data_IF_180358721136
#
_entry.id   IF_180358721136
#
_cell.length_a   1.000
_cell.length_b   1.000
_cell.length_c   1.000
_cell.angle_alpha   90.00
_cell.angle_beta   90.00
_cell.angle_gamma   90.00
#
_symmetry.space_group_name_H-M   'P 1'
#
loop_
_entity.id
_entity.type
_entity.pdbx_description
1 polymer ?
#
# COMPACT_ATOMS: atom_id res chain seq x y z
N UNK A 1 19.30 8.66 41.55
CA UNK A 1 18.99 7.47 40.90
C UNK A 1 19.94 7.75 39.94
N UNK A 2 20.17 6.26 39.86
CA UNK A 2 22.05 6.05 39.27
C UNK A 2 22.11 6.38 37.93
N UNK A 3 23.48 6.52 37.65
CA UNK A 3 23.62 6.80 36.44
C UNK A 3 23.30 6.79 35.10
N UNK A 4 23.39 4.61 35.46
CA UNK A 4 22.74 3.88 34.46
C UNK A 4 21.23 3.84 34.15
N UNK A 5 20.47 3.98 34.90
CA UNK A 5 19.05 4.44 35.12
C UNK A 5 18.90 6.09 34.33
N UNK A 6 19.58 6.85 34.30
CA UNK A 6 19.47 8.42 33.21
C UNK A 6 20.14 7.54 31.94
N UNK A 7 20.86 7.05 31.43
CA UNK A 7 20.99 6.75 30.62
C UNK A 7 20.49 5.95 29.76
N UNK A 8 19.87 4.38 30.46
CA UNK A 8 19.12 3.83 29.97
C UNK A 8 17.47 4.61 29.54
N UNK A 9 17.31 5.59 30.56
CA UNK A 9 15.73 6.46 30.12
C UNK A 9 16.11 7.22 28.81
N UNK A 10 17.04 7.93 28.49
CA UNK A 10 17.72 8.63 27.90
C UNK A 10 17.44 7.70 26.17
N UNK A 11 18.46 6.24 25.71
CA UNK A 11 18.44 5.62 25.62
C UNK A 11 17.06 5.04 24.74
N UNK A 12 16.08 4.66 25.58
CA UNK A 12 14.65 4.66 25.43
C UNK A 12 13.95 5.63 24.83
N UNK A 13 14.06 6.72 25.17
CA UNK A 13 13.20 8.04 24.61
C UNK A 13 13.92 8.39 23.18
N UNK A 14 15.45 8.14 22.77
CA UNK A 14 15.61 8.62 21.41
C UNK A 14 15.54 7.28 20.47
N UNK A 15 15.33 5.94 21.29
CA UNK A 15 14.60 4.81 20.47
C UNK A 15 13.25 5.31 20.19
N UNK A 16 12.22 5.20 20.70
CA UNK A 16 10.70 5.92 20.75
C UNK A 16 10.68 7.17 20.10
N UNK A 17 11.42 7.97 19.65
CA UNK A 17 11.70 9.07 18.72
C UNK A 17 11.86 8.77 17.44
N UNK A 18 13.15 7.71 17.82
CA UNK A 18 13.75 7.41 15.72
C UNK A 18 12.76 6.40 15.75
N UNK A 19 11.73 5.95 16.34
CA UNK A 19 10.81 4.67 15.58
C UNK A 19 9.42 5.80 15.82
N UNK A 20 9.36 6.73 15.95
CA UNK A 20 8.33 7.54 15.52
C UNK A 20 8.35 8.41 14.53
N UNK A 21 9.49 8.83 13.98
CA UNK A 21 10.33 9.17 13.08
C UNK A 21 10.39 8.76 11.34
N UNK A 22 11.07 7.40 11.62
CA UNK A 22 10.70 6.39 10.72
C UNK A 22 8.96 5.83 10.72
N UNK A 23 8.03 5.75 11.41
CA UNK A 23 6.91 5.72 11.02
C UNK A 23 5.82 7.17 10.40
N UNK A 24 6.49 8.39 10.25
CA UNK A 24 6.04 9.46 9.76
C UNK A 24 6.04 9.68 8.43
N UNK A 25 7.14 8.81 7.74
CA UNK A 25 6.78 9.31 6.67
C UNK A 25 6.68 8.58 5.19
N UNK A 26 5.67 7.45 5.50
CA UNK A 26 4.51 7.17 4.87
C UNK A 26 3.64 7.37 4.17
N UNK A 27 3.41 7.93 2.88
CA UNK A 27 2.26 8.58 2.62
C UNK A 27 0.75 7.65 2.77
N UNK A 28 0.58 6.39 2.31
CA UNK A 28 -0.23 5.98 3.05
C UNK A 28 -0.70 6.16 4.73
N UNK A 29 -0.44 7.08 5.18
CA UNK A 29 -0.90 7.31 6.93
C UNK A 29 -1.22 8.76 6.73
N UNK A 30 -2.29 9.04 6.71
CA UNK A 30 -2.92 10.16 6.02
C UNK A 30 -3.81 10.79 7.38
N UNK A 31 -3.35 9.68 8.47
CA UNK A 31 -3.55 10.61 9.74
C UNK A 31 -2.61 11.59 10.45
N UNK A 32 -3.01 12.68 11.07
CA UNK A 32 -1.67 13.20 12.05
C UNK A 32 -2.21 12.62 13.44
N UNK A 33 -1.18 12.49 14.41
CA UNK A 33 -1.67 11.78 15.97
C UNK A 33 -2.84 12.31 16.67
N UNK A 34 -3.69 13.47 16.20
CA UNK A 34 -4.62 13.98 16.93
C UNK A 34 -5.96 13.19 16.27
N UNK A 35 -5.71 12.23 14.95
CA UNK A 35 -7.07 11.58 14.20
C UNK A 35 -7.39 12.43 13.51
N UNK A 36 -6.65 13.58 13.02
CA UNK A 36 -7.19 14.78 11.81
C UNK A 36 -6.50 14.16 11.01
N UNK A 37 -7.10 14.09 9.34
CA UNK A 37 -6.46 14.07 8.03
C UNK A 37 -4.61 15.14 7.91
N UNK A 38 -3.93 14.43 7.63
CA UNK A 38 -2.93 15.36 7.21
C UNK A 38 -2.75 15.69 5.52
N UNK A 39 -2.60 16.66 5.49
CA UNK A 39 -3.01 17.86 4.72
C UNK A 39 -1.77 17.55 3.37
N UNK A 40 -0.86 17.95 4.47
CA UNK A 40 0.20 17.72 3.42
C UNK A 40 0.83 16.44 2.58
N UNK A 41 0.22 15.03 3.44
CA UNK A 41 -0.27 13.46 2.84
C UNK A 41 -0.87 13.47 1.91
N UNK A 42 -2.18 14.31 1.59
CA UNK A 42 -3.09 13.94 0.68
C UNK A 42 -2.88 14.97 -0.39
N UNK A 43 -1.98 15.51 -0.16
CA UNK A 43 -1.28 16.27 -1.59
C UNK A 43 0.39 16.14 -2.05
N UNK A 44 0.69 14.66 -1.97
CA UNK A 44 1.35 13.84 -2.42
C UNK A 44 0.46 13.43 -3.84
N UNK A 45 -0.92 12.93 -3.42
CA UNK A 45 -1.72 12.30 -4.83
C UNK A 45 -2.47 13.42 -5.48
N UNK A 46 -2.83 14.17 -4.46
CA UNK A 46 -4.17 14.84 -4.93
C UNK A 46 -4.12 16.72 -5.08
N UNK A 47 -4.61 17.66 -5.61
CA UNK A 47 -4.57 18.93 -5.72
C UNK A 47 -5.23 19.28 -4.61
N UNK A 48 -5.23 20.82 -4.58
CA UNK A 48 -6.28 21.15 -3.31
C UNK A 48 -8.20 20.80 -3.43
N UNK A 49 -8.50 20.54 -4.89
CA UNK A 49 -9.52 20.03 -4.93
C UNK A 49 -10.21 18.86 -4.84
N UNK A 50 -8.96 18.10 -4.21
CA UNK A 50 -8.69 16.52 -3.86
C UNK A 50 -8.98 15.64 -5.12
N UNK A 51 -8.47 16.28 -6.29
CA UNK A 51 -8.50 15.56 -7.46
C UNK A 51 -7.31 15.20 -7.67
N UNK A 52 -7.25 13.71 -8.29
CA UNK A 52 -5.78 13.31 -8.64
C UNK A 52 -5.29 14.22 -9.27
N UNK A 53 -4.05 14.13 -9.15
CA UNK A 53 -2.93 14.68 -9.69
C UNK A 53 -2.30 14.42 -11.30
N UNK A 54 -2.65 12.82 -11.47
CA UNK A 54 -2.32 12.26 -12.60
C UNK A 54 -3.33 10.99 -12.40
N UNK A 55 -3.26 9.91 -13.74
CA UNK A 55 -4.46 8.83 -13.71
C UNK A 55 -4.33 7.76 -12.32
N UNK A 56 -5.24 7.28 -12.59
CA UNK A 56 -5.15 6.10 -11.19
C UNK A 56 -4.04 5.37 -11.39
N UNK A 57 -3.29 4.99 -12.63
CA UNK A 57 -2.15 3.88 -12.67
C UNK A 57 -1.37 4.48 -12.14
N UNK A 58 -0.89 5.69 -12.82
CA UNK A 58 0.07 6.75 -12.47
C UNK A 58 0.17 7.40 -11.09
N UNK A 59 -0.68 7.35 -10.91
CA UNK A 59 -0.33 7.30 -9.19
C UNK A 59 0.32 6.69 -8.24
N UNK A 60 -0.31 5.72 -8.50
CA UNK A 60 0.63 4.43 -7.66
C UNK A 60 2.07 4.31 -8.57
N UNK A 61 2.35 4.13 -9.70
CA UNK A 61 3.65 3.78 -10.16
C UNK A 61 4.26 4.40 -10.32
N UNK A 62 4.22 6.15 -9.92
CA UNK A 62 4.89 7.37 -9.30
C UNK A 62 6.19 6.46 -8.47
N UNK A 63 5.56 6.05 -7.05
CA UNK A 63 6.34 5.46 -6.54
C UNK A 63 6.46 3.95 -6.21
N UNK A 64 5.62 3.27 -7.24
CA UNK A 64 5.53 1.82 -6.87
C UNK A 64 5.86 1.13 -8.69
N UNK A 65 6.85 1.74 -8.98
CA UNK A 65 7.07 1.51 -10.77
C UNK A 65 8.15 -0.17 -10.55
N UNK A 66 7.33 -0.75 -10.95
CA UNK A 66 7.66 -2.43 -11.00
C UNK A 66 7.97 -3.09 -9.54
N UNK A 67 6.70 -2.84 -8.87
CA UNK A 67 6.18 -4.04 -8.30
C UNK A 67 6.50 -4.90 -8.81
N UNK A 68 7.41 -6.32 -8.34
CA UNK A 68 7.38 -7.63 -8.99
C UNK A 68 6.48 -8.74 -8.16
N UNK A 69 5.03 -8.32 -8.21
CA UNK A 69 4.37 -9.10 -7.01
C UNK A 69 3.13 -10.11 -8.73
N UNK A 70 2.86 -11.06 -7.76
CA UNK A 70 2.59 -12.12 -8.88
C UNK A 70 0.71 -11.66 -9.33
N UNK A 71 0.92 -11.33 -10.92
CA UNK A 71 -0.54 -10.94 -11.56
C UNK A 71 -0.38 -9.87 -11.70
N UNK A 72 0.87 -8.68 -11.07
CA UNK A 72 0.74 -7.34 -11.05
C UNK A 72 0.83 -7.05 -12.90
N UNK A 73 2.07 -7.44 -13.45
CA UNK A 73 2.08 -7.09 -14.81
C UNK A 73 1.26 -7.32 -15.67
N UNK A 74 0.90 -9.19 -15.78
CA UNK A 74 -0.60 -9.80 -16.33
C UNK A 74 -1.93 -9.16 -16.12
N UNK A 75 -2.06 -8.76 -14.80
CA UNK A 75 -3.35 -7.80 -14.65
C UNK A 75 -3.70 -6.61 -15.09
N UNK A 76 -2.52 -5.78 -14.76
CA UNK A 76 -2.24 -3.81 -15.36
C UNK A 76 -2.73 -4.19 -16.67
N UNK A 77 -2.07 -5.46 -17.64
CA UNK A 77 -2.31 -4.99 -19.24
C UNK A 77 -3.15 -5.69 -19.85
N UNK A 78 -4.30 -6.44 -18.62
CA UNK A 78 -5.37 -7.13 -18.99
C UNK A 78 -6.08 -6.17 -20.08
N UNK A 79 -6.81 -7.12 -21.45
CA UNK A 79 -7.86 -5.99 -21.44
C UNK A 79 -9.31 -5.81 -20.85
N UNK A 80 -9.45 -4.30 -20.95
CA UNK A 80 -10.31 -4.17 -20.10
C UNK A 80 -11.78 -5.23 -20.02
N UNK A 81 -12.53 -5.41 -21.17
CA UNK A 81 -13.45 -6.23 -21.83
C UNK A 81 -13.09 -7.36 -21.34
N UNK A 82 -11.67 -7.88 -21.03
CA UNK A 82 -11.74 -9.19 -20.32
C UNK A 82 -11.53 -9.30 -18.78
N UNK A 83 -11.47 -7.99 -18.39
CA UNK A 83 -11.55 -7.68 -17.07
C UNK A 83 -13.02 -7.13 -16.66
N UNK A 84 -13.62 -6.63 -17.18
CA UNK A 84 -15.01 -6.29 -17.67
C UNK A 84 -16.06 -7.70 -17.22
N UNK A 85 -15.81 -8.76 -17.72
CA UNK A 85 -16.56 -9.69 -17.74
C UNK A 85 -16.21 -10.99 -16.66
N UNK A 86 -14.99 -10.55 -16.16
CA UNK A 86 -14.33 -11.32 -14.75
C UNK A 86 -15.02 -10.45 -13.40
N UNK A 87 -15.28 -9.40 -13.50
CA UNK A 87 -15.58 -8.41 -12.18
C UNK A 87 -16.77 -8.87 -11.46
N UNK A 88 -16.56 -9.14 -10.19
CA UNK A 88 -17.98 -9.76 -9.78
C UNK A 88 -18.36 -8.45 -9.20
N UNK A 89 -19.85 -8.09 -9.04
CA UNK A 89 -20.66 -7.41 -8.20
C UNK A 89 -20.98 -6.93 -6.83
N UNK A 90 -20.56 -5.96 -6.33
CA UNK A 90 -20.96 -5.62 -5.01
C UNK A 90 -21.35 -6.57 -4.40
N UNK A 91 -22.81 -7.24 -4.60
CA UNK A 91 -23.34 -8.09 -4.07
C UNK A 91 -23.17 -9.31 -4.26
N UNK A 92 -21.94 -9.65 -5.16
CA UNK A 92 -21.41 -11.64 -5.12
C UNK A 92 -20.17 -11.29 -4.34
N UNK A 93 -19.34 -10.40 -4.16
CA UNK A 93 -17.81 -10.35 -3.56
C UNK A 93 -17.83 -9.78 -2.09
N UNK A 94 -19.29 -8.68 -1.84
CA UNK A 94 -19.00 -8.13 -0.46
C UNK A 94 -18.84 -6.75 -1.14
N UNK A 95 -17.90 -6.21 -1.86
CA UNK A 95 -16.79 -5.25 -2.07
C UNK A 95 -16.90 -4.64 -3.50
N UNK A 96 -16.74 -3.43 -3.48
CA UNK A 96 -16.72 -2.82 -5.02
C UNK A 96 -15.31 -2.98 -5.10
N UNK A 97 -15.03 -3.47 -6.60
CA UNK A 97 -13.19 -3.66 -7.15
C UNK A 97 -13.64 -2.38 -7.93
N UNK A 98 -13.17 -1.31 -8.17
CA UNK A 98 -12.81 0.09 -8.64
C UNK A 98 -11.84 -0.35 -10.09
N UNK A 99 -12.51 0.47 -11.02
CA UNK A 99 -11.32 0.01 -12.27
C UNK A 99 -10.97 1.81 -12.99
N UNK A 100 -9.60 2.02 -13.35
CA UNK A 100 -9.01 2.67 -14.14
C UNK A 100 -10.42 3.42 -15.05
N UNK A 101 -10.20 4.89 -15.44
CA UNK A 101 -11.41 5.51 -16.63
C UNK A 101 -11.44 4.81 -17.64
N UNK A 102 -10.51 3.93 -18.40
CA UNK A 102 -10.52 3.29 -19.49
C UNK A 102 -11.39 1.69 -19.21
N UNK A 103 -11.51 1.22 -17.84
CA UNK A 103 -12.17 0.19 -17.28
C UNK A 103 -11.34 -1.11 -17.36
N UNK A 104 -9.91 -0.55 -17.03
CA UNK A 104 -8.56 -1.81 -16.79
C UNK A 104 -8.41 -1.96 -15.51
N UNK A 105 -7.94 -2.77 -14.80
CA UNK A 105 -7.39 -2.99 -13.68
C UNK A 105 -6.30 -1.62 -13.34
N UNK A 106 -6.29 -1.65 -11.86
CA UNK A 106 -5.25 -0.85 -11.46
C UNK A 106 -4.71 -1.30 -10.20
N UNK A 107 -3.48 -0.47 -9.52
CA UNK A 107 -3.57 -1.29 -7.90
C UNK A 107 -4.71 -1.28 -7.69
N UNK A 108 -5.56 -0.04 -7.35
CA UNK A 108 -6.74 -0.01 -6.29
C UNK A 108 -7.79 -0.50 -6.05
N UNK A 109 -7.64 -1.36 -7.19
CA UNK A 109 -8.41 -2.48 -7.82
C UNK A 109 -8.46 -3.57 -6.66
N UNK A 110 -7.48 -4.04 -6.51
CA UNK A 110 -7.09 -4.99 -5.24
C UNK A 110 -6.90 -4.13 -4.36
N UNK A 111 -5.94 -3.52 -3.95
CA UNK A 111 -5.41 -2.82 -2.73
C UNK A 111 -6.26 -1.26 -1.99
N UNK A 112 -6.39 -1.16 -0.62
CA UNK A 112 -6.47 -0.04 -0.39
C UNK A 112 -5.24 0.60 -0.20
N UNK A 113 -5.67 1.96 -0.29
CA UNK A 113 -4.72 3.02 -0.63
C UNK A 113 -4.72 4.06 0.57
N UNK A 114 -5.65 4.34 0.66
CA UNK A 114 -5.97 5.41 1.78
C UNK A 114 -5.46 4.70 2.83
N UNK A 115 -5.88 5.23 3.98
CA UNK A 115 -5.81 4.78 5.55
C UNK A 115 -6.90 4.71 5.99
N UNK A 116 -7.35 3.02 6.26
CA UNK A 116 -8.77 2.43 6.34
C UNK A 116 -9.69 3.44 7.36
N UNK A 117 -8.96 4.43 7.81
CA UNK A 117 -9.39 5.07 9.05
C UNK A 117 -9.98 6.65 8.27
N UNK A 118 -9.46 6.94 7.07
CA UNK A 118 -9.32 7.86 6.32
C UNK A 118 -11.30 7.78 5.57
N UNK A 119 -11.53 6.81 5.33
CA UNK A 119 -12.16 6.48 4.22
C UNK A 119 -12.95 4.97 3.68
N UNK A 120 -11.76 4.41 3.99
CA UNK A 120 -12.10 2.89 3.35
C UNK A 120 -12.22 2.04 4.60
N UNK A 121 -13.31 1.01 4.10
CA UNK A 121 -13.55 0.15 5.46
C UNK A 121 -12.33 -0.97 5.28
N UNK A 122 -11.92 -1.29 6.10
CA UNK A 122 -10.54 -1.96 6.59
C UNK A 122 -11.35 -3.84 6.37
N UNK A 123 -11.15 -4.14 4.88
CA UNK A 123 -12.12 -5.42 4.86
C UNK A 123 -10.98 -7.10 5.13
N UNK A 124 -9.85 -6.36 5.64
CA UNK A 124 -8.79 -7.24 5.91
C UNK A 124 -8.14 -6.91 6.89
N UNK A 125 -7.37 -7.42 8.05
CA UNK A 125 -6.53 -6.89 8.87
C UNK A 125 -5.61 -6.97 8.55
N UNK A 126 -4.54 -5.89 9.13
CA UNK A 126 -3.34 -5.85 8.72
C UNK A 126 -2.80 -6.79 9.30
N UNK A 127 -2.04 -7.97 8.25
CA UNK A 127 -1.11 -8.84 8.53
C UNK A 127 0.47 -8.72 8.46
N UNK A 128 0.80 -9.21 9.47
CA UNK A 128 2.42 -9.42 9.04
C UNK A 128 2.88 -10.09 8.28
N UNK A 129 3.96 -9.12 7.46
CA UNK A 129 4.85 -9.35 6.11
C UNK A 129 5.49 -10.24 6.62
N UNK A 130 5.40 -11.78 5.88
CA UNK A 130 6.04 -12.92 6.29
C UNK A 130 7.73 -11.95 6.09
N UNK A 131 8.47 -13.18 6.86
CA UNK A 131 9.88 -13.15 6.90
C UNK A 131 10.59 -13.57 5.73
N UNK A 132 9.67 -14.58 5.05
CA UNK A 132 10.79 -15.65 4.17
C UNK A 132 9.76 -15.64 2.72
N UNK A 133 10.62 -16.46 1.81
CA UNK A 133 9.95 -16.81 0.56
C UNK A 133 9.74 -15.64 -0.06
N UNK A 134 9.05 -16.36 -1.34
CA UNK A 134 8.81 -15.40 -2.97
C UNK A 134 8.06 -13.55 -2.23
N UNK A 135 7.27 -13.74 -1.15
CA UNK A 135 6.95 -11.94 -0.68
C UNK A 135 7.89 -11.36 0.31
N UNK A 136 9.08 -12.13 0.60
CA UNK A 136 9.59 -11.39 1.75
C UNK A 136 10.59 -11.07 0.33
N UNK A 137 11.06 -11.79 -0.61
CA UNK A 137 12.31 -11.30 -1.94
C UNK A 137 11.82 -10.30 -2.32
N UNK A 138 10.55 -10.12 -3.04
CA UNK A 138 9.86 -8.93 -3.45
C UNK A 138 9.72 -7.77 -2.77
N UNK A 139 9.50 -7.94 -1.92
CA UNK A 139 9.73 -6.83 -0.65
C UNK A 139 11.12 -5.85 -0.69
N UNK A 140 12.19 -6.86 -0.54
CA UNK A 140 13.57 -6.46 -0.51
C UNK A 140 14.06 -5.90 -1.89
N UNK A 141 13.35 -6.93 -2.83
CA UNK A 141 13.66 -6.28 -4.12
C UNK A 141 13.51 -4.42 -4.43
N UNK A 142 12.09 -4.93 -4.20
CA UNK A 142 11.22 -3.21 -4.20
C UNK A 142 11.86 -1.98 -3.21
N UNK A 143 12.41 -2.50 -1.58
CA UNK A 143 13.04 -1.86 -1.42
C UNK A 143 14.68 -1.29 -1.86
N UNK A 144 15.27 -1.94 -2.12
CA UNK A 144 16.90 -1.66 -2.91
C UNK A 144 16.96 -1.07 -4.25
N UNK A 145 15.21 -0.90 -4.55
CA UNK A 145 15.15 -0.23 -6.20
C UNK A 145 14.65 1.46 -5.37
N UNK A 146 13.75 1.33 -4.56
CA UNK A 146 13.68 2.72 -3.90
C UNK A 146 14.20 3.25 -3.35
N UNK A 147 15.62 2.90 -3.00
CA UNK A 147 16.64 3.31 -2.54
C UNK A 147 17.81 3.91 -3.24
N UNK A 148 17.60 3.46 -5.30
CA UNK A 148 18.40 3.93 -5.93
C UNK A 148 17.58 5.04 -6.63
N UNK A 149 16.33 5.22 -6.07
CA UNK A 149 15.63 6.66 -6.57
C UNK A 149 16.01 7.35 -5.88
N UNK A 150 15.89 7.30 -4.72
CA UNK A 150 16.46 8.45 -3.35
C UNK A 150 17.64 8.87 -3.78
N UNK A 151 18.58 7.74 -3.78
CA UNK A 151 20.25 8.07 -4.25
C UNK A 151 20.33 8.58 -5.45
N UNK A 152 19.63 8.90 -6.20
CA UNK A 152 19.38 9.96 -7.62
C UNK A 152 18.57 11.08 -7.00
N UNK A 153 17.88 11.31 -6.22
CA UNK A 153 17.53 12.72 -5.43
C UNK A 153 18.38 13.09 -4.07
N UNK A 154 19.19 13.23 -4.10
CA UNK A 154 20.14 13.87 -2.48
C UNK A 154 19.86 14.84 -2.31
N UNK A 155 18.71 15.69 -2.69
CA UNK A 155 17.86 16.75 -2.34
C UNK A 155 16.53 16.28 -1.60
N UNK A 156 16.26 15.13 -1.59
CA UNK A 156 14.98 14.42 -1.08
C UNK A 156 15.79 13.47 0.21
N UNK A 157 15.48 14.28 1.51
CA UNK A 157 16.16 13.18 2.63
C UNK A 157 14.38 12.65 3.16
N UNK A 158 14.92 11.45 2.80
CA UNK A 158 13.36 9.86 2.82
C UNK A 158 14.25 8.87 2.78
N UNK A 159 13.81 8.40 3.78
CA UNK A 159 13.90 6.20 3.44
C UNK A 159 12.93 5.78 3.44
N UNK A 160 12.82 4.97 2.63
CA UNK A 160 11.61 3.75 2.52
C UNK A 160 11.75 2.82 2.85
N UNK A 161 10.79 2.62 3.60
CA UNK A 161 10.87 0.90 4.46
C UNK A 161 9.02 0.44 4.25
N UNK A 162 8.93 -0.66 3.70
CA UNK A 162 7.78 -1.20 4.65
C UNK A 162 7.80 -1.63 5.65
N UNK A 163 6.53 -0.69 6.25
CA UNK A 163 5.72 -1.01 7.45
C UNK A 163 5.58 -2.51 7.75
N UNK A 164 5.76 -2.33 9.11
CA UNK A 164 6.36 -4.14 9.36
C UNK A 164 4.69 -4.63 9.61
N UNK A 165 3.59 -3.87 9.66
CA UNK A 165 2.27 -4.62 9.60
C UNK A 165 1.67 -3.50 7.90
N UNK A 166 1.47 -4.46 7.08
CA UNK A 166 1.67 -3.91 5.68
C UNK A 166 -0.14 -3.07 5.96
N UNK A 167 0.31 -1.98 5.58
CA UNK A 167 -0.90 -1.26 4.75
C UNK A 167 -1.06 -1.52 3.75
N UNK A 168 -1.05 -2.90 2.85
CA UNK A 168 -1.02 -3.00 1.78
C UNK A 168 -2.59 -3.98 2.02
N UNK A 169 -3.54 -2.77 2.53
CA UNK A 169 -4.86 -3.73 2.78
C UNK A 169 -5.11 -4.36 1.42
N UNK A 170 -5.52 -5.50 1.50
CA UNK A 170 -6.57 -5.66 0.18
C UNK A 170 -7.76 -6.12 0.21
N UNK A 171 -8.52 -5.42 -0.75
CA UNK A 171 -10.24 -5.66 -0.57
C UNK A 171 -10.56 -6.83 -0.39
N UNK A 172 -9.98 -8.07 -0.48
CA UNK A 172 -10.34 -9.04 0.01
C UNK A 172 -9.47 -9.78 0.98
N UNK A 173 -9.18 -10.73 1.56
CA UNK A 173 -8.01 -11.52 1.98
C UNK A 173 -7.56 -12.43 1.06
N UNK A 174 -6.18 -12.92 1.11
CA UNK A 174 -5.11 -13.81 -0.17
C UNK A 174 -4.72 -15.16 0.36
N UNK A 175 -5.38 -15.06 1.94
CA UNK A 175 -4.75 -16.27 2.40
C UNK A 175 -5.54 -17.90 2.01
N UNK A 176 -7.31 -17.56 1.89
CA UNK A 176 -8.12 -18.41 1.46
C UNK A 176 -8.16 -18.04 0.19
N UNK A 177 -7.63 -17.78 -0.87
CA UNK A 177 -7.88 -17.46 -2.37
C UNK A 177 -8.81 -16.50 -1.90
N UNK A 178 -9.24 -15.76 -1.84
CA UNK A 178 -10.91 -15.12 -1.74
C UNK A 178 -10.96 -13.70 -2.64
N UNK A 179 -9.73 -13.28 -2.94
CA UNK A 179 -9.58 -12.18 -3.71
C UNK A 179 -9.06 -12.62 -5.24
N UNK A 180 -8.46 -13.84 -5.21
CA UNK A 180 -8.20 -14.05 -6.11
C UNK A 180 -9.47 -15.06 -6.71
N UNK A 181 -10.30 -15.46 -6.56
CA UNK A 181 -11.08 -16.29 -6.70
C UNK A 181 -12.48 -15.48 -6.88
N UNK A 182 -12.52 -14.64 -6.37
CA UNK A 182 -13.72 -13.36 -6.84
C UNK A 182 -13.82 -13.37 -8.00
N UNK A 183 -12.76 -12.76 -9.06
CA UNK A 183 -12.50 -12.74 -10.37
C UNK A 183 -12.73 -14.38 -11.00
N UNK A 184 -11.81 -15.39 -10.61
CA UNK A 184 -11.55 -16.22 -11.22
C UNK A 184 -12.46 -17.65 -10.79
N UNK A 185 -13.50 -17.42 -10.39
CA UNK A 185 -14.79 -18.50 -9.65
C UNK A 185 -14.76 -19.74 -10.75
N UNK A 186 -14.75 -19.38 -12.18
CA UNK A 186 -14.88 -20.49 -12.99
C UNK A 186 -13.48 -21.90 -13.19
N UNK A 187 -12.23 -21.29 -12.69
CA UNK A 187 -11.13 -21.86 -12.31
C UNK A 187 -10.62 -22.34 -11.08
N UNK A 188 -11.49 -21.89 -10.34
CA UNK A 188 -11.92 -22.59 -8.65
C UNK A 188 -12.45 -23.92 -8.65
N UNK A 189 -13.00 -24.16 -9.35
CA UNK A 189 -14.23 -25.20 -9.72
C UNK A 189 -13.52 -26.76 -10.33
N UNK A 190 -12.32 -26.06 -10.41
CA UNK A 190 -11.28 -27.54 -11.82
C UNK A 190 -10.65 -28.09 -10.70
#
# INVERSE_FOLDING_TARGET
MSLRAWLLTIGLLCAATALRAAEDENPHWMLRPDGEPDEEKCAICHNEDMDLLSSKEETCLSCHDRTLHSGSVEHLRAAAVQVQRRLPSKEQSGVEFPLAEDGRMYCGTCHLFHDPRVAEETLAPPRSLPEGGLAARIRQETEGRAETVLRARPEVEAQISFAPKSTGFLRLPIDENQLCIACHRKEAGR
#
